data_IF_960986397707
#
_entry.id   IF_960986397707
#
_cell.length_a   1.000
_cell.length_b   1.000
_cell.length_c   1.000
_cell.angle_alpha   90.00
_cell.angle_beta   90.00
_cell.angle_gamma   90.00
#
_symmetry.space_group_name_H-M   'P 1'
#
loop_
_entity.id
_entity.type
_entity.pdbx_description
1 polymer ?
#
# COMPACT_ATOMS: atom_id res chain seq x y z
N UNK A 1 9.59 21.33 26.22
CA UNK A 1 8.11 20.92 25.53
C UNK A 1 7.80 21.77 24.57
N UNK A 2 7.77 20.44 23.51
CA UNK A 2 6.77 19.98 21.97
C UNK A 2 6.94 21.43 21.45
N UNK A 3 7.12 21.38 20.24
CA UNK A 3 6.29 21.20 18.53
C UNK A 3 7.22 20.84 18.00
N UNK A 4 7.77 18.85 17.75
CA UNK A 4 7.00 18.50 16.61
C UNK A 4 7.23 19.00 15.33
N UNK A 5 8.35 18.84 14.84
CA UNK A 5 8.37 18.59 13.19
C UNK A 5 8.02 18.69 11.92
N UNK A 6 6.55 19.03 12.56
CA UNK A 6 5.70 18.43 11.26
C UNK A 6 5.42 19.78 10.41
N UNK A 7 6.50 20.71 10.34
CA UNK A 7 6.84 22.46 9.49
C UNK A 7 7.44 21.84 8.56
N UNK A 8 7.87 21.37 8.01
CA UNK A 8 8.83 20.82 6.57
C UNK A 8 7.90 20.34 5.43
N UNK A 9 6.41 19.63 5.91
CA UNK A 9 6.10 18.72 4.64
C UNK A 9 4.83 19.91 4.04
N UNK A 10 4.97 21.23 4.07
CA UNK A 10 4.43 22.20 3.08
C UNK A 10 5.42 22.01 2.07
N UNK A 11 5.73 21.04 0.88
CA UNK A 11 5.69 21.40 -0.62
C UNK A 11 4.91 21.42 -1.02
N UNK A 12 4.70 22.73 -1.38
CA UNK A 12 3.66 23.36 -2.53
C UNK A 12 3.70 22.11 -3.24
N UNK A 13 1.92 22.06 -3.29
CA UNK A 13 1.64 20.71 -4.53
C UNK A 13 1.59 21.77 -6.06
N UNK A 14 1.69 22.83 -6.19
CA UNK A 14 2.43 23.51 -6.95
C UNK A 14 4.06 23.45 -7.69
N UNK A 15 4.94 22.38 -7.22
CA UNK A 15 6.34 22.15 -7.15
C UNK A 15 6.45 20.80 -7.68
N UNK A 16 5.54 19.95 -7.96
CA UNK A 16 5.80 18.42 -8.36
C UNK A 16 6.06 17.88 -10.43
N UNK A 17 7.20 18.21 -10.63
CA UNK A 17 7.08 17.75 -11.87
C UNK A 17 6.42 16.42 -11.68
N UNK A 18 5.77 16.65 -13.45
CA UNK A 18 4.99 15.51 -14.03
C UNK A 18 5.40 14.06 -13.66
N UNK A 19 6.86 14.41 -13.76
CA UNK A 19 7.83 12.86 -13.34
C UNK A 19 8.12 12.49 -12.23
N UNK A 20 7.47 13.40 -10.87
CA UNK A 20 7.30 12.91 -9.82
C UNK A 20 5.94 12.52 -9.46
N UNK A 21 5.09 13.54 -10.17
CA UNK A 21 3.41 13.00 -9.72
C UNK A 21 3.43 11.30 -10.41
N UNK A 22 3.94 10.65 -11.39
CA UNK A 22 3.89 9.62 -12.60
C UNK A 22 4.33 8.94 -11.08
N UNK A 23 5.68 9.00 -10.80
CA UNK A 23 6.36 8.11 -9.73
C UNK A 23 5.66 8.12 -8.39
N UNK A 24 4.75 9.40 -8.08
CA UNK A 24 3.87 8.70 -6.73
C UNK A 24 2.76 8.12 -6.50
N UNK A 25 1.91 8.64 -7.60
CA UNK A 25 0.94 7.78 -8.57
C UNK A 25 0.94 5.93 -8.38
N UNK A 26 2.23 5.94 -9.15
CA UNK A 26 3.03 4.54 -9.58
C UNK A 26 2.84 3.70 -7.64
N UNK A 27 3.87 4.86 -6.96
CA UNK A 27 3.69 3.96 -5.43
C UNK A 27 2.36 4.26 -4.83
N UNK A 28 1.36 5.18 -4.69
CA UNK A 28 0.53 5.18 -4.42
C UNK A 28 -0.64 3.83 -4.48
N UNK A 29 -0.56 3.53 -6.09
CA UNK A 29 -1.20 2.14 -6.77
C UNK A 29 -0.66 0.75 -6.12
N UNK A 30 0.85 0.77 -5.82
CA UNK A 30 1.65 -0.82 -5.45
C UNK A 30 1.14 -0.56 -4.20
N UNK A 31 1.07 0.41 -3.21
CA UNK A 31 0.27 0.40 -1.85
C UNK A 31 -1.16 -0.05 -1.42
N UNK A 32 -1.80 0.47 -2.45
CA UNK A 32 -3.68 0.24 -2.28
C UNK A 32 -3.54 -1.46 -3.10
N UNK A 33 -2.50 -2.00 -3.88
CA UNK A 33 -2.70 -3.14 -4.05
C UNK A 33 -1.89 -4.53 -3.46
N UNK A 34 -1.44 -3.91 -2.09
CA UNK A 34 0.02 -4.71 -1.30
C UNK A 34 -1.13 -5.23 -0.30
N UNK A 35 -1.19 -6.90 -0.25
CA UNK A 35 -1.36 -7.69 0.61
C UNK A 35 -3.15 -7.49 0.45
N UNK A 36 -3.85 -7.42 -1.15
CA UNK A 36 -5.29 -7.69 -1.08
C UNK A 36 -5.86 -9.14 -1.71
N UNK A 37 -4.64 -9.67 -2.13
CA UNK A 37 -5.27 -10.91 -2.89
C UNK A 37 -4.15 -12.28 -1.72
N UNK A 38 -4.61 -13.32 -1.38
CA UNK A 38 -3.88 -14.10 -0.99
C UNK A 38 -3.02 -15.02 -2.05
N UNK A 39 -2.13 -15.54 -1.53
CA UNK A 39 -0.37 -15.88 -2.01
C UNK A 39 -0.69 -17.18 -2.38
N UNK A 40 -0.74 -17.44 -4.01
CA UNK A 40 -1.04 -18.52 -4.31
C UNK A 40 -0.27 -19.93 -4.25
N UNK A 41 1.66 -19.36 -4.52
CA UNK A 41 2.57 -20.11 -3.43
C UNK A 41 2.46 -20.45 -2.51
N UNK A 42 1.94 -19.92 -1.72
CA UNK A 42 1.75 -20.02 -0.33
C UNK A 42 1.18 -20.81 0.10
N UNK A 43 0.31 -20.82 -0.37
CA UNK A 43 -0.98 -21.93 -0.75
C UNK A 43 -0.50 -23.36 -0.66
N UNK A 44 0.42 -23.05 -1.86
CA UNK A 44 1.10 -24.55 -2.08
C UNK A 44 2.12 -24.96 -1.53
N UNK A 45 2.81 -24.03 -0.49
CA UNK A 45 4.06 -24.05 0.19
C UNK A 45 5.44 -23.96 0.11
N UNK A 46 5.00 -23.16 -1.58
CA UNK A 46 6.14 -22.98 -2.53
C UNK A 46 6.55 -21.86 -2.47
N UNK A 47 6.52 -20.37 -1.34
CA UNK A 47 6.12 -19.09 -1.44
C UNK A 47 7.38 -18.81 -0.75
N UNK A 48 8.86 -18.79 -1.45
CA UNK A 48 10.11 -17.87 -0.88
C UNK A 48 10.18 -16.80 -0.70
N UNK A 49 9.26 -15.66 -1.04
CA UNK A 49 9.35 -14.39 -0.86
C UNK A 49 9.03 -14.32 0.63
N UNK A 50 8.52 -15.02 1.61
CA UNK A 50 8.73 -14.29 3.05
C UNK A 50 8.31 -13.17 3.23
N UNK A 51 8.28 -12.26 4.51
CA UNK A 51 7.68 -10.74 4.89
C UNK A 51 7.61 -9.75 3.87
N UNK A 52 8.18 -10.19 2.36
CA UNK A 52 8.29 -9.57 1.46
C UNK A 52 7.39 -9.57 0.08
N UNK A 53 6.64 -11.09 0.44
CA UNK A 53 5.69 -10.71 -0.66
C UNK A 53 4.36 -10.00 -0.71
N UNK A 54 3.96 -9.82 -1.85
CA UNK A 54 3.27 -8.72 -2.18
C UNK A 54 1.68 -9.63 -1.76
N UNK A 55 1.37 -10.44 -1.70
CA UNK A 55 0.33 -11.31 -1.53
C UNK A 55 0.10 -11.62 0.16
N UNK A 56 -0.64 -11.73 0.51
CA UNK A 56 -1.05 -12.12 1.74
C UNK A 56 -0.95 -13.87 1.98
N UNK A 57 -0.32 -14.03 3.20
CA UNK A 57 0.00 -15.86 3.29
C UNK A 57 -0.88 -16.09 3.99
N UNK A 58 -2.01 -15.52 4.36
CA UNK A 58 -3.46 -15.98 5.14
C UNK A 58 -4.21 -14.53 5.40
N UNK A 59 -5.65 -14.63 6.37
CA UNK A 59 -6.23 -13.77 6.18
C UNK A 59 -5.85 -12.78 7.20
N UNK A 60 -4.91 -12.76 8.11
CA UNK A 60 -3.93 -12.23 9.14
C UNK A 60 -3.33 -11.28 8.32
N UNK A 61 -2.86 -11.21 6.92
CA UNK A 61 -2.05 -10.44 6.02
C UNK A 61 -3.11 -9.74 4.85
N UNK A 62 -4.24 -10.07 4.94
CA UNK A 62 -5.21 -10.04 3.93
C UNK A 62 -5.61 -8.49 4.17
N UNK A 63 -5.88 -6.99 3.01
CA UNK A 63 -6.05 -6.45 3.28
C UNK A 63 -7.23 -6.04 2.32
N UNK A 64 -8.47 -5.23 3.25
CA UNK A 64 -9.60 -4.92 2.31
C UNK A 64 -9.13 -4.21 1.21
N UNK A 65 -9.38 -4.22 0.13
CA UNK A 65 -9.51 -3.34 -1.27
C UNK A 65 -9.88 -2.15 -0.65
N UNK A 66 -9.37 -1.15 -0.73
CA UNK A 66 -9.76 0.14 0.04
C UNK A 66 -11.26 0.84 -1.21
N UNK A 67 -11.95 -0.20 -1.34
CA UNK A 67 -13.15 0.02 -2.80
C UNK A 67 -14.29 -0.41 -2.41
N UNK A 68 -14.22 -0.97 -1.12
CA UNK A 68 -15.42 -2.20 -0.70
C UNK A 68 -15.92 -1.50 -0.12
N UNK A 69 -16.75 -0.73 -0.46
CA UNK A 69 -18.16 -0.14 0.16
C UNK A 69 -18.78 -1.42 1.19
N UNK A 70 -18.65 -1.25 2.38
CA UNK A 70 -19.63 -1.59 3.09
C UNK A 70 -20.96 -2.02 3.17
N UNK A 71 -21.63 -2.66 1.82
CA UNK A 71 -23.05 -2.28 1.84
C UNK A 71 -23.15 -3.85 3.28
N UNK A 72 -23.52 -2.87 4.36
CA UNK A 72 -24.04 -3.58 5.39
C UNK A 72 -25.57 -3.35 5.06
N UNK A 73 -26.47 -4.89 5.07
CA UNK A 73 -27.87 -4.89 5.16
C UNK A 73 -28.85 -3.89 5.99
#
# INVERSE_FOLDING_TARGET
>A
QVINTQHFYLRDSSTMTDEELIALQKRKRRERAYKTALCPLFTAGECSRGAKCLFAHGESELRPLSRAIAVTE
#
